data_IF_481663299040
#
_entry.id   IF_481663299040
#
_cell.length_a   1.000
_cell.length_b   1.000
_cell.length_c   1.000
_cell.angle_alpha   90.00
_cell.angle_beta   90.00
_cell.angle_gamma   90.00
#
_symmetry.space_group_name_H-M   'P 1'
#
loop_
_entity.id
_entity.type
_entity.pdbx_description
1 polymer ?
#
# COMPACT_ATOMS: atom_id res chain seq x y z
N UNK A 1 -31.90 10.49 6.72
CA UNK A 1 -31.30 9.35 7.45
C UNK A 1 -30.93 9.65 8.77
N UNK A 2 -31.26 8.89 9.97
CA UNK A 2 -30.75 8.94 11.44
C UNK A 2 -29.91 7.45 11.28
N UNK A 3 -28.66 7.77 10.86
CA UNK A 3 -27.40 6.75 11.17
C UNK A 3 -27.37 6.11 12.22
N UNK A 4 -27.62 5.11 12.51
CA UNK A 4 -27.20 4.08 13.78
C UNK A 4 -25.83 4.01 13.70
N UNK A 5 -24.92 4.46 14.65
CA UNK A 5 -23.63 3.66 14.74
C UNK A 5 -23.47 2.03 15.37
N UNK A 6 -22.46 1.62 14.63
CA UNK A 6 -22.15 0.28 14.79
C UNK A 6 -21.64 -0.01 16.24
N UNK A 7 -21.63 -0.79 16.18
CA UNK A 7 -21.35 -1.73 17.89
C UNK A 7 -19.56 -1.31 17.99
N UNK A 8 -18.38 -1.21 17.28
CA UNK A 8 -17.13 -1.10 17.32
C UNK A 8 -17.03 0.65 17.14
N UNK A 9 -17.73 1.69 16.38
CA UNK A 9 -18.07 3.12 16.38
C UNK A 9 -18.68 3.24 18.11
N UNK A 10 -19.12 2.75 18.44
CA UNK A 10 -19.71 3.30 19.92
C UNK A 10 -18.58 2.71 21.02
N UNK A 11 -18.01 1.51 21.00
CA UNK A 11 -16.48 1.08 21.34
C UNK A 11 -15.48 2.20 21.17
N UNK A 12 -15.23 2.78 20.39
CA UNK A 12 -13.89 3.39 19.98
C UNK A 12 -14.16 4.59 21.26
N UNK A 13 -15.84 5.30 21.21
CA UNK A 13 -15.82 6.16 22.25
C UNK A 13 -15.23 5.96 23.61
N UNK A 14 -15.45 4.88 23.99
CA UNK A 14 -15.43 4.67 25.19
C UNK A 14 -13.57 4.08 25.39
N UNK A 15 -13.14 3.96 24.31
CA UNK A 15 -11.98 3.05 24.82
C UNK A 15 -10.73 4.45 24.41
N UNK A 16 -10.44 5.13 23.72
CA UNK A 16 -9.97 6.17 23.32
C UNK A 16 -9.61 6.95 24.09
N UNK A 17 -8.64 6.86 24.81
CA UNK A 17 -7.57 8.16 25.77
C UNK A 17 -6.87 8.44 24.93
N UNK A 18 -7.08 9.25 24.15
CA UNK A 18 -6.27 10.36 23.32
C UNK A 18 -5.35 9.45 22.53
N UNK A 19 -4.75 8.70 22.04
CA UNK A 19 -3.79 8.00 21.29
C UNK A 19 -4.51 6.54 20.50
N UNK A 20 -4.22 6.66 19.47
CA UNK A 20 -4.53 5.06 19.11
C UNK A 20 -4.47 5.16 17.61
N UNK A 21 -4.78 4.08 17.06
CA UNK A 21 -4.96 3.59 15.52
C UNK A 21 -6.60 3.12 15.13
N UNK A 22 -7.49 3.25 14.42
CA UNK A 22 -8.27 2.55 13.93
C UNK A 22 -7.58 1.58 12.48
N UNK A 23 -7.21 0.30 12.66
CA UNK A 23 -7.07 -0.48 12.21
C UNK A 23 -8.87 -0.61 10.86
N UNK A 24 -9.17 -0.56 9.98
CA UNK A 24 -10.36 -0.61 8.93
C UNK A 24 -10.51 -0.61 7.75
N UNK A 25 -11.21 -1.18 7.03
CA UNK A 25 -11.44 -1.40 5.48
C UNK A 25 -11.81 0.06 4.88
N UNK A 26 -11.75 0.22 3.75
CA UNK A 26 -12.82 1.40 3.25
C UNK A 26 -14.11 1.18 3.22
N UNK A 27 -14.87 2.28 3.20
CA UNK A 27 -16.22 1.88 3.44
C UNK A 27 -17.21 1.19 4.85
N UNK A 28 -16.56 1.00 6.08
CA UNK A 28 -16.56 0.64 6.98
C UNK A 28 -17.39 1.21 8.21
N UNK A 29 -17.27 2.72 7.53
CA UNK A 29 -17.14 4.20 8.51
C UNK A 29 -16.12 4.59 9.65
N UNK A 30 -15.67 4.86 9.00
CA UNK A 30 -13.87 5.29 9.46
C UNK A 30 -14.22 6.98 9.87
N UNK A 31 -14.90 7.36 9.11
CA UNK A 31 -14.69 8.57 8.90
C UNK A 31 -15.97 9.09 9.81
N UNK A 32 -17.26 8.44 9.79
CA UNK A 32 -18.54 9.03 10.63
C UNK A 32 -17.94 8.09 12.40
N UNK A 33 -17.01 6.90 12.68
CA UNK A 33 -16.46 6.67 14.05
C UNK A 33 -16.03 8.21 14.40
N UNK A 34 -14.89 8.70 13.65
CA UNK A 34 -14.36 9.55 14.19
C UNK A 34 -15.35 11.28 14.41
N UNK A 35 -16.05 11.30 13.46
CA UNK A 35 -16.87 12.34 13.43
C UNK A 35 -17.77 11.86 14.67
N UNK A 36 -18.33 10.80 15.50
CA UNK A 36 -19.26 10.60 16.56
C UNK A 36 -18.31 10.80 17.84
N UNK A 37 -16.94 10.43 17.77
CA UNK A 37 -15.80 10.72 18.49
C UNK A 37 -15.85 11.95 18.73
N UNK A 38 -15.25 12.97 17.74
CA UNK A 38 -15.47 14.34 17.99
C UNK A 38 -16.27 15.19 18.19
N UNK A 39 -17.51 14.49 17.96
CA UNK A 39 -19.02 15.53 18.47
C UNK A 39 -19.35 14.97 20.17
N UNK A 40 -18.67 13.65 20.74
CA UNK A 40 -18.59 13.47 21.64
C UNK A 40 -17.94 14.03 22.80
N UNK A 41 -16.39 14.25 22.52
CA UNK A 41 -15.36 15.03 23.18
C UNK A 41 -15.27 16.53 22.80
N UNK A 42 -16.35 16.83 22.48
CA UNK A 42 -16.51 18.40 22.00
C UNK A 42 -14.97 19.26 22.22
N UNK A 43 -13.80 18.33 21.16
CA UNK A 43 -12.56 19.14 20.81
C UNK A 43 -13.20 20.37 20.30
N UNK A 44 -12.04 21.75 20.22
CA UNK A 44 -12.40 23.25 20.08
C UNK A 44 -11.53 23.15 18.81
N UNK A 45 -10.45 22.50 18.64
CA UNK A 45 -9.02 22.67 17.56
C UNK A 45 -9.16 21.69 16.87
N UNK A 46 -9.42 21.65 15.82
CA UNK A 46 -9.80 20.04 15.11
C UNK A 46 -8.97 20.03 13.75
N UNK A 47 -7.60 19.52 13.43
CA UNK A 47 -6.83 19.34 12.52
C UNK A 47 -6.69 18.01 11.31
N UNK A 48 -7.64 17.92 10.51
CA UNK A 48 -7.95 16.51 9.91
C UNK A 48 -6.87 16.77 8.41
N UNK A 49 -5.39 15.67 8.58
CA UNK A 49 -3.88 15.46 7.58
C UNK A 49 -4.59 14.31 6.65
N UNK A 50 -4.83 14.14 5.18
CA UNK A 50 -5.27 13.35 4.42
C UNK A 50 -4.36 13.30 2.88
N UNK A 51 -4.09 12.23 2.63
CA UNK A 51 -2.96 12.55 1.11
C UNK A 51 -3.31 13.08 0.28
N UNK A 52 -4.66 13.22 0.05
CA UNK A 52 -4.76 13.79 -1.16
C UNK A 52 -5.66 14.52 -1.42
N UNK A 53 -5.83 15.84 -2.09
CA UNK A 53 -6.99 16.84 -2.64
C UNK A 53 -8.60 16.47 -2.30
N UNK A 54 -8.39 14.77 -2.90
CA UNK A 54 -9.91 14.28 -3.61
C UNK A 54 -10.49 14.09 -2.02
N UNK A 55 -9.89 13.28 -1.27
CA UNK A 55 -9.73 13.16 0.37
C UNK A 55 -9.94 14.46 1.37
N UNK A 56 -9.63 15.34 1.08
CA UNK A 56 -10.03 16.62 1.55
C UNK A 56 -11.23 17.15 1.10
N UNK A 57 -12.02 17.14 0.03
CA UNK A 57 -13.34 17.66 -0.23
C UNK A 57 -13.94 16.45 0.35
N UNK A 58 -14.05 15.19 0.26
CA UNK A 58 -14.82 14.12 1.19
C UNK A 58 -14.90 14.64 2.32
N UNK A 59 -13.63 14.76 3.46
CA UNK A 59 -13.61 15.20 4.43
C UNK A 59 -14.59 16.05 4.55
N UNK A 60 -14.53 17.63 4.21
CA UNK A 60 -15.10 18.50 4.23
C UNK A 60 -16.44 18.29 4.21
N UNK A 61 -16.57 17.54 2.98
CA UNK A 61 -18.36 17.92 2.96
C UNK A 61 -18.81 16.60 4.27
N UNK A 62 -18.57 15.43 4.16
CA UNK A 62 -18.95 14.48 5.63
C UNK A 62 -18.97 15.66 6.42
N UNK A 63 -17.89 16.20 7.26
CA UNK A 63 -18.21 17.41 8.32
C UNK A 63 -19.32 18.45 8.15
N UNK A 64 -19.56 19.09 7.00
CA UNK A 64 -20.51 19.46 6.96
C UNK A 64 -21.79 19.09 7.35
N UNK A 65 -22.01 17.48 6.60
CA UNK A 65 -23.50 17.32 6.79
C UNK A 65 -23.80 16.99 8.24
N UNK A 66 -22.74 16.56 9.00
CA UNK A 66 -22.96 16.23 10.40
C UNK A 66 -22.41 17.03 11.26
N UNK A 67 -22.59 18.68 10.68
CA UNK A 67 -22.38 19.93 11.17
C UNK A 67 -21.49 19.79 12.72
N UNK A 68 -20.03 19.76 12.41
CA UNK A 68 -18.82 19.87 12.76
C UNK A 68 -18.06 20.88 12.84
N UNK A 69 -17.75 21.56 13.62
CA UNK A 69 -17.45 23.02 13.53
C UNK A 69 -16.02 23.39 13.82
N UNK A 70 -14.78 24.43 13.42
CA UNK A 70 -13.90 24.02 13.95
C UNK A 70 -12.96 23.03 13.64
N UNK A 71 -12.77 22.92 12.21
CA UNK A 71 -11.93 21.54 11.91
C UNK A 71 -11.23 22.29 10.48
N UNK A 72 -9.99 22.24 10.35
CA UNK A 72 -8.97 22.30 9.52
C UNK A 72 -9.34 21.19 8.81
N UNK A 73 -9.10 20.62 7.70
CA UNK A 73 -9.08 19.37 6.81
C UNK A 73 -8.19 19.88 5.44
N UNK A 74 -7.23 19.52 5.41
CA UNK A 74 -5.50 19.59 4.73
C UNK A 74 -5.21 18.57 4.42
N UNK A 75 -4.41 18.89 3.24
CA UNK A 75 -3.38 17.58 2.61
C UNK A 75 -2.03 17.00 3.58
N UNK A 76 -1.52 16.14 3.51
CA UNK A 76 -0.23 16.19 4.32
C UNK A 76 0.83 16.65 3.55
N UNK A 77 0.33 17.35 2.39
CA UNK A 77 1.38 17.93 1.72
C UNK A 77 1.72 19.40 1.77
N UNK A 78 0.63 20.14 1.95
CA UNK A 78 0.51 21.18 2.97
C UNK A 78 0.78 21.50 4.47
N UNK A 79 0.29 20.27 5.05
CA UNK A 79 0.28 20.48 6.79
C UNK A 79 2.30 19.88 7.08
N UNK A 80 2.35 19.22 6.08
CA UNK A 80 4.53 19.65 6.46
C UNK A 80 5.01 20.45 5.80
N UNK A 81 4.53 21.32 5.25
CA UNK A 81 5.04 22.20 5.13
C UNK A 81 5.48 23.70 6.16
N UNK A 82 7.03 24.28 6.47
CA UNK A 82 7.29 25.36 6.82
C UNK A 82 5.96 26.68 7.48
N UNK A 83 5.67 26.89 6.29
CA UNK A 83 4.30 27.55 6.72
C UNK A 83 2.83 26.91 8.04
N UNK A 84 3.25 25.78 7.89
CA UNK A 84 2.14 24.78 8.90
C UNK A 84 2.89 24.91 10.34
N UNK A 85 3.76 25.33 10.33
CA UNK A 85 4.97 24.72 11.44
C UNK A 85 4.57 25.64 12.61
N UNK A 86 3.96 25.39 14.28
CA UNK A 86 3.59 25.59 15.22
C UNK A 86 1.87 26.14 14.94
N UNK A 87 1.53 25.30 13.95
CA UNK A 87 0.09 24.93 14.81
C UNK A 87 -0.43 24.02 15.96
N UNK A 88 -1.51 24.33 16.13
CA UNK A 88 -2.47 23.74 17.31
C UNK A 88 -3.24 23.35 17.79
N UNK A 89 -3.32 22.06 17.82
CA UNK A 89 -4.90 21.69 17.92
C UNK A 89 -5.31 20.42 19.09
N UNK A 90 -6.39 20.05 19.51
CA UNK A 90 -7.06 19.84 20.59
C UNK A 90 -6.62 17.90 19.93
N UNK A 91 -7.00 17.81 18.95
CA UNK A 91 -6.58 16.78 18.11
C UNK A 91 -6.35 16.55 16.89
N UNK A 92 -5.60 16.03 16.62
CA UNK A 92 -4.49 16.06 15.13
C UNK A 92 -5.92 14.22 14.52
N UNK A 93 -6.32 14.24 13.14
CA UNK A 93 -6.55 12.96 13.03
C UNK A 93 -5.67 13.12 11.63
N UNK A 94 -5.34 11.63 11.74
CA UNK A 94 -4.83 11.10 10.20
C UNK A 94 -5.26 10.31 9.55
N UNK A 95 -5.82 10.89 8.30
CA UNK A 95 -6.32 9.67 7.59
C UNK A 95 -5.41 8.85 6.95
N UNK A 96 -5.53 7.68 6.16
CA UNK A 96 -4.50 6.90 5.93
C UNK A 96 -3.16 7.09 6.07
N UNK A 97 -3.44 7.04 7.39
CA UNK A 97 -1.81 6.94 8.63
C UNK A 97 -0.76 6.42 7.92
N UNK A 98 -0.75 5.07 7.55
CA UNK A 98 -0.08 4.33 6.96
C UNK A 98 1.12 5.31 5.83
N UNK A 99 0.52 6.20 4.98
CA UNK A 99 0.83 6.92 3.85
C UNK A 99 1.58 8.71 4.68
N UNK A 100 1.37 9.02 5.76
CA UNK A 100 1.61 9.97 6.59
C UNK A 100 3.08 9.79 7.10
N UNK A 101 4.00 8.34 7.22
CA UNK A 101 5.03 8.35 7.38
C UNK A 101 5.67 8.60 6.09
N UNK A 102 5.87 9.19 5.65
CA UNK A 102 7.09 9.83 4.59
C UNK A 102 7.83 10.88 4.78
N UNK A 103 8.72 10.96 3.85
CA UNK A 103 9.58 12.17 4.76
C UNK A 103 9.30 13.42 4.88
N UNK A 104 8.43 13.78 3.63
CA UNK A 104 7.84 14.77 3.84
C UNK A 104 6.52 15.23 4.48
N UNK A 105 5.72 13.81 4.35
CA UNK A 105 4.72 13.81 5.41
C UNK A 105 5.09 13.75 6.77
N UNK A 106 5.72 13.21 7.21
CA UNK A 106 5.85 12.92 9.05
C UNK A 106 5.84 14.53 9.40
N UNK A 107 6.98 15.38 9.02
CA UNK A 107 6.98 16.93 9.00
C UNK A 107 5.90 17.57 9.30
N UNK A 108 4.58 17.00 9.33
CA UNK A 108 3.57 17.36 9.55
C UNK A 108 3.24 17.04 11.65
N UNK A 109 3.83 15.85 11.43
CA UNK A 109 3.88 15.67 13.45
C UNK A 109 4.86 16.45 14.04
N UNK A 110 5.57 16.89 13.21
CA UNK A 110 6.78 18.25 13.65
C UNK A 110 6.07 19.64 13.78
N UNK A 111 4.84 19.83 12.82
CA UNK A 111 4.72 21.20 12.94
C UNK A 111 3.68 21.18 13.61
N UNK A 112 2.57 20.47 14.15
CA UNK A 112 1.66 20.46 14.63
C UNK A 112 2.08 20.04 16.19
N UNK A 113 1.51 20.73 16.90
CA UNK A 113 1.54 20.32 18.39
C UNK A 113 -0.30 20.04 18.94
N UNK A 114 -0.66 18.97 18.99
CA UNK A 114 -1.57 18.16 19.32
C UNK A 114 -1.65 17.58 20.44
N UNK A 115 -2.85 17.15 21.43
CA UNK A 115 -3.12 17.52 22.70
C UNK A 115 -3.25 15.38 22.60
N UNK A 116 -4.47 14.93 21.33
CA UNK A 116 -4.75 14.05 21.23
C UNK A 116 -4.28 13.22 19.18
N UNK A 117 -4.20 12.50 19.44
CA UNK A 117 -3.57 11.88 17.95
C UNK A 117 -5.01 10.67 17.85
N UNK A 118 -5.62 10.57 16.60
CA UNK A 118 -6.23 9.37 15.64
C UNK A 118 -5.78 9.13 14.35
N UNK A 119 -5.12 7.94 14.46
CA UNK A 119 -4.57 7.50 13.30
C UNK A 119 -5.68 6.48 12.46
N UNK A 120 -6.43 6.39 11.21
CA UNK A 120 -7.39 5.91 10.34
C UNK A 120 -6.13 5.19 9.42
N UNK A 121 -6.73 3.42 8.98
CA UNK A 121 -6.05 3.08 8.26
C UNK A 121 -6.14 1.55 7.83
N UNK A 122 -6.93 1.10 6.53
CA UNK A 122 -6.67 -0.45 6.79
C UNK A 122 -5.40 -1.35 6.89
N UNK A 123 -4.69 -0.62 6.35
CA UNK A 123 -2.63 -1.39 6.68
C UNK A 123 -2.03 -0.49 7.49
N UNK A 124 -2.51 -0.42 8.59
CA UNK A 124 -0.74 0.42 9.65
C UNK A 124 0.30 -0.11 9.72
N UNK A 125 1.09 0.55 9.26
CA UNK A 125 2.73 -0.32 9.31
C UNK A 125 3.28 0.42 10.73
N UNK A 126 4.18 -0.13 11.21
CA UNK A 126 4.89 0.19 12.42
C UNK A 126 5.40 1.38 12.34
N UNK A 127 5.98 2.21 11.68
CA UNK A 127 6.14 3.20 11.62
C UNK A 127 5.13 4.42 11.74
N UNK A 128 3.77 4.25 11.25
CA UNK A 128 2.62 5.10 11.40
C UNK A 128 2.08 4.73 13.07
N UNK A 129 2.19 3.56 13.55
CA UNK A 129 1.78 3.37 14.58
C UNK A 129 2.99 3.80 16.13
N UNK A 130 3.97 4.27 15.82
CA UNK A 130 5.44 5.02 16.56
C UNK A 130 4.92 6.59 16.96
N UNK A 131 4.11 6.88 15.61
CA UNK A 131 3.32 8.06 15.68
C UNK A 131 1.69 8.37 16.41
N UNK A 132 1.07 7.55 15.74
CA UNK A 132 -0.39 7.58 16.55
C UNK A 132 -0.68 6.17 17.24
N UNK A 133 0.01 6.00 18.11
CA UNK A 133 -0.03 4.75 18.53
C UNK A 133 -0.84 3.24 18.40
N UNK A 134 -0.99 2.55 19.47
CA UNK A 134 -1.23 1.70 19.07
C UNK A 134 -2.81 0.97 18.08
N UNK A 135 -2.85 0.07 17.88
CA UNK A 135 -4.25 -0.46 17.29
C UNK A 135 -5.49 -0.54 18.29
N UNK A 136 -6.00 0.45 18.40
CA UNK A 136 -7.07 0.16 19.38
C UNK A 136 -8.30 -0.36 18.84
N UNK A 137 -8.46 -0.24 17.71
CA UNK A 137 -9.57 -0.74 16.84
C UNK A 137 -9.46 -1.29 16.00
N UNK A 138 -9.38 -2.73 15.88
CA UNK A 138 -9.17 -3.77 14.43
C UNK A 138 -10.45 -4.22 14.28
N UNK A 139 -11.22 -3.42 13.16
CA UNK A 139 -12.27 -3.86 12.48
C UNK A 139 -11.86 -4.85 11.82
N UNK A 140 -12.23 -6.44 12.10
CA UNK A 140 -12.01 -7.34 10.83
C UNK A 140 -12.84 -7.24 9.77
N UNK A 141 -12.54 -7.80 8.67
CA UNK A 141 -12.75 -7.89 7.49
C UNK A 141 -14.61 -8.57 7.54
N UNK A 142 -14.63 -9.61 8.52
CA UNK A 142 -16.05 -10.10 8.87
C UNK A 142 -16.84 -9.06 9.51
N UNK A 143 -16.37 -8.05 10.28
CA UNK A 143 -17.90 -7.14 11.34
C UNK A 143 -18.08 -5.92 10.16
N UNK A 144 -16.83 -5.94 9.03
CA UNK A 144 -17.12 -4.26 8.44
C UNK A 144 -18.08 -4.55 7.37
N UNK A 145 -19.13 -5.34 7.77
CA UNK A 145 -20.32 -5.34 7.39
C UNK A 145 -20.28 -5.35 5.51
N UNK A 146 -19.04 -6.03 5.15
CA UNK A 146 -18.59 -6.39 3.50
C UNK A 146 -19.89 -7.29 3.30
N UNK A 147 -20.00 -6.42 2.18
CA UNK A 147 -21.11 -7.47 1.08
C UNK A 147 -20.47 -8.62 0.71
N UNK A 148 -21.53 -9.80 1.08
CA UNK A 148 -20.79 -11.21 0.64
C UNK A 148 -20.26 -11.77 -0.60
N UNK A 149 -19.34 -11.29 -0.79
CA UNK A 149 -18.75 -11.33 -1.77
C UNK A 149 -16.78 -12.67 -2.64
N UNK A 150 -17.09 -12.97 -3.39
CA UNK A 150 -16.14 -14.24 -3.68
C UNK A 150 -15.10 -13.85 -3.98
N UNK A 151 -13.74 -14.15 -3.61
CA UNK A 151 -12.74 -14.05 -4.58
C UNK A 151 -12.22 -15.40 -5.40
N UNK A 152 -12.11 -15.39 -6.65
CA UNK A 152 -11.63 -16.38 -7.97
C UNK A 152 -10.55 -15.97 -7.88
N UNK A 153 -9.42 -16.89 -7.34
CA UNK A 153 -8.23 -16.84 -8.10
C UNK A 153 -7.79 -17.92 -9.49
N UNK A 154 -8.07 -17.17 -10.71
CA UNK A 154 -7.83 -18.02 -12.06
C UNK A 154 -6.22 -17.83 -12.57
N UNK A 155 -6.14 -19.21 -12.38
CA UNK A 155 -4.55 -19.96 -12.79
C UNK A 155 -4.54 -19.52 -14.16
N UNK A 156 -3.71 -18.53 -14.90
CA UNK A 156 -3.26 -18.23 -16.32
C UNK A 156 -1.73 -18.84 -16.54
N UNK A 157 -1.26 -19.86 -17.53
CA UNK A 157 0.28 -20.15 -18.24
C UNK A 157 0.26 -18.80 -18.98
N UNK A 158 1.79 -18.70 -19.16
CA UNK A 158 2.34 -17.53 -19.81
C UNK A 158 2.53 -18.77 -20.85
N UNK A 159 2.68 -18.38 -22.08
CA UNK A 159 3.97 -18.65 -23.34
C UNK A 159 4.36 -19.13 -23.09
N UNK A 160 5.30 -20.70 -23.88
CA UNK A 160 6.31 -21.34 -23.73
C UNK A 160 7.37 -20.04 -23.88
N UNK A 161 7.21 -19.03 -25.03
CA UNK A 161 8.67 -18.34 -25.33
C UNK A 161 9.00 -16.95 -23.56
N UNK A 162 7.46 -16.75 -23.41
CA UNK A 162 7.36 -16.29 -22.11
C UNK A 162 7.89 -16.54 -20.98
N UNK A 163 7.51 -17.99 -20.93
CA UNK A 163 7.78 -18.93 -19.35
C UNK A 163 9.52 -18.59 -19.89
N UNK A 164 9.78 -19.05 -20.61
CA UNK A 164 11.87 -19.50 -21.08
C UNK A 164 12.09 -17.85 -20.27
N UNK A 165 11.68 -16.95 -20.94
CA UNK A 165 12.45 -15.79 -20.99
C UNK A 165 11.86 -15.74 -19.26
N UNK A 166 10.85 -15.73 -18.47
CA UNK A 166 10.93 -15.75 -17.28
C UNK A 166 11.79 -16.31 -16.19
N UNK A 167 12.07 -17.66 -17.30
CA UNK A 167 12.83 -18.31 -15.97
C UNK A 167 14.70 -17.74 -16.31
N UNK A 168 14.80 -17.37 -17.71
CA UNK A 168 15.91 -17.00 -17.55
C UNK A 168 16.21 -15.66 -16.70
N UNK A 169 15.41 -14.65 -16.87
CA UNK A 169 15.75 -13.67 -16.01
C UNK A 169 14.96 -14.62 -14.19
N UNK A 170 14.97 -15.32 -14.18
CA UNK A 170 14.73 -15.47 -12.50
C UNK A 170 15.78 -16.11 -12.08
N UNK A 171 17.10 -17.09 -13.47
CA UNK A 171 17.99 -17.24 -12.98
C UNK A 171 19.01 -16.54 -13.78
N UNK A 172 18.93 -15.07 -13.65
CA UNK A 172 20.01 -14.35 -14.17
C UNK A 172 19.55 -13.65 -12.65
N UNK A 173 18.51 -13.67 -11.97
CA UNK A 173 18.27 -12.81 -10.87
C UNK A 173 19.15 -13.63 -9.51
N UNK A 174 19.05 -14.99 -9.57
CA UNK A 174 19.15 -15.82 -8.81
C UNK A 174 20.52 -16.05 -8.72
N UNK A 175 21.66 -16.00 -10.10
CA UNK A 175 23.17 -15.87 -10.37
C UNK A 175 23.86 -14.38 -9.74
N UNK A 176 22.80 -12.92 -10.13
CA UNK A 176 23.43 -11.95 -9.14
C UNK A 176 23.63 -11.63 -8.10
N UNK A 177 22.15 -12.12 -7.20
CA UNK A 177 22.02 -12.08 -6.29
C UNK A 177 23.10 -13.44 -5.42
N UNK A 178 23.71 -14.08 -5.74
CA UNK A 178 24.42 -15.25 -5.62
C UNK A 178 26.25 -14.45 -5.44
N UNK A 179 26.51 -13.80 -6.45
CA UNK A 179 27.36 -13.65 -6.64
C UNK A 179 28.05 -11.93 -5.96
N UNK A 180 26.53 -10.88 -5.81
CA UNK A 180 26.44 -9.75 -5.30
C UNK A 180 26.34 -10.12 -3.52
N UNK A 181 26.01 -11.46 -2.91
CA UNK A 181 26.65 -11.64 -1.64
C UNK A 181 27.61 -12.36 -1.40
N UNK A 182 28.75 -12.40 -2.40
CA UNK A 182 29.70 -13.19 -2.28
C UNK A 182 31.29 -11.84 -2.39
N UNK A 183 30.43 -11.02 -3.28
CA UNK A 183 31.32 -9.48 -3.48
C UNK A 183 31.38 -8.92 -2.15
N UNK A 184 32.32 -8.02 -1.88
CA UNK A 184 33.06 -7.75 -0.85
C UNK A 184 33.02 -5.63 -0.91
N UNK A 185 33.44 -5.62 -2.13
CA UNK A 185 33.82 -4.91 -2.85
C UNK A 185 32.52 -3.81 -2.49
N UNK A 186 32.42 -2.31 -2.72
CA UNK A 186 31.31 -1.48 -2.61
C UNK A 186 30.85 -1.10 -4.22
N UNK A 187 31.87 -1.00 -5.16
CA UNK A 187 31.75 -0.50 -6.28
C UNK A 187 30.78 -2.07 -7.23
N UNK A 188 31.40 -2.76 -7.03
CA UNK A 188 30.93 -4.37 -7.69
C UNK A 188 29.74 -4.44 -7.34
N UNK A 189 29.35 -4.58 -5.90
CA UNK A 189 27.98 -4.53 -5.44
C UNK A 189 27.26 -3.60 -6.45
N UNK A 190 27.01 -2.32 -6.56
CA UNK A 190 26.53 -1.25 -6.98
C UNK A 190 26.20 -1.74 -8.46
N UNK A 191 27.27 -2.49 -9.18
CA UNK A 191 26.88 -3.05 -10.84
C UNK A 191 25.89 -4.16 -10.89
N UNK A 192 26.38 -4.83 -9.47
CA UNK A 192 25.61 -5.84 -9.51
C UNK A 192 23.98 -5.44 -9.52
N UNK A 193 23.83 -4.88 -8.35
CA UNK A 193 22.23 -4.37 -7.99
C UNK A 193 21.59 -3.54 -9.21
N UNK A 194 22.08 -2.72 -9.79
CA UNK A 194 21.25 -2.13 -11.13
C UNK A 194 21.22 -3.15 -11.96
N UNK A 195 21.78 -3.64 -12.74
CA UNK A 195 21.89 -5.12 -13.44
C UNK A 195 20.80 -5.96 -12.89
N UNK A 196 20.57 -6.24 -11.43
CA UNK A 196 19.34 -6.80 -10.79
C UNK A 196 18.40 -6.57 -10.54
N UNK A 197 18.04 -5.29 -10.30
CA UNK A 197 17.01 -4.54 -10.63
C UNK A 197 16.44 -4.21 -11.95
N UNK A 198 17.21 -3.75 -12.94
CA UNK A 198 16.52 -4.29 -14.41
C UNK A 198 15.97 -5.51 -14.65
N UNK A 199 17.03 -6.73 -14.61
CA UNK A 199 16.40 -7.98 -14.69
C UNK A 199 14.85 -8.05 -14.10
N UNK A 200 14.74 -7.49 -12.81
CA UNK A 200 13.39 -7.69 -11.91
C UNK A 200 12.23 -6.93 -12.66
N UNK A 201 12.52 -6.19 -12.74
CA UNK A 201 11.56 -4.73 -13.78
C UNK A 201 11.20 -5.41 -15.12
N UNK A 202 12.26 -5.84 -15.92
CA UNK A 202 11.76 -6.97 -17.37
C UNK A 202 10.90 -8.62 -16.52
N UNK A 203 11.41 -9.09 -15.88
CA UNK A 203 10.62 -10.08 -15.18
C UNK A 203 9.27 -9.80 -14.85
N UNK A 204 9.14 -8.91 -13.78
CA UNK A 204 7.55 -8.02 -13.15
C UNK A 204 7.04 -7.89 -14.61
N UNK A 205 7.64 -6.90 -15.94
CA UNK A 205 6.68 -6.10 -17.02
C UNK A 205 6.18 -7.39 -17.90
N UNK A 206 6.71 -8.41 -17.92
CA UNK A 206 7.29 -9.67 -18.89
C UNK A 206 5.35 -10.21 -17.83
N UNK A 207 5.50 -10.70 -16.23
CA UNK A 207 4.35 -11.44 -15.92
C UNK A 207 2.91 -10.56 -16.69
N UNK A 208 3.38 -9.04 -16.23
CA UNK A 208 2.28 -8.09 -16.60
C UNK A 208 1.39 -7.98 -17.76
N UNK A 209 2.44 -8.22 -19.02
CA UNK A 209 2.17 -7.94 -19.83
C UNK A 209 1.58 -9.54 -20.56
N UNK A 210 1.51 -10.25 -19.81
CA UNK A 210 1.55 -11.82 -20.17
C UNK A 210 0.15 -11.72 -21.26
N UNK A 211 0.48 -12.50 -22.42
CA UNK A 211 -0.77 -12.45 -23.31
C UNK A 211 -1.64 -12.92 -23.42
N UNK A 212 -1.72 -14.12 -22.04
CA UNK A 212 -2.56 -15.06 -21.57
C UNK A 212 -3.75 -14.57 -21.16
N UNK A 213 -3.35 -13.33 -20.15
CA UNK A 213 -4.16 -12.61 -19.42
C UNK A 213 -5.34 -11.92 -20.32
N UNK A 214 -5.40 -11.51 -21.48
CA UNK A 214 -6.34 -10.90 -22.61
C UNK A 214 -7.70 -11.89 -22.59
N UNK A 215 -7.06 -12.93 -23.30
CA UNK A 215 -8.10 -14.25 -23.41
C UNK A 215 -8.88 -14.45 -22.17
N UNK A 216 -8.03 -14.82 -21.07
CA UNK A 216 -9.00 -15.05 -20.12
C UNK A 216 -9.85 -13.82 -19.50
N UNK A 217 -9.54 -12.71 -19.57
CA UNK A 217 -10.48 -11.66 -19.24
C UNK A 217 -11.96 -11.48 -20.07
N UNK A 218 -11.35 -11.23 -21.30
CA UNK A 218 -12.68 -11.83 -22.41
C UNK A 218 -13.43 -12.88 -22.34
N UNK A 219 -12.65 -13.91 -21.24
CA UNK A 219 -13.41 -14.88 -21.45
C UNK A 219 -14.37 -14.63 -20.04
N UNK A 220 -13.96 -13.88 -18.93
CA UNK A 220 -14.66 -14.14 -17.89
C UNK A 220 -15.38 -12.84 -18.12
N UNK A 221 -14.88 -11.92 -18.64
CA UNK A 221 -16.23 -10.79 -18.95
C UNK A 221 -17.36 -11.28 -19.39
N UNK A 222 -17.32 -11.72 -20.83
CA UNK A 222 -18.24 -12.58 -21.42
C UNK A 222 -19.61 -13.84 -20.71
N UNK A 223 -18.13 -14.46 -19.55
CA UNK A 223 -18.92 -15.41 -18.87
C UNK A 223 -20.12 -14.16 -17.80
N UNK A 224 -19.98 -13.07 -17.47
CA UNK A 224 -20.49 -11.97 -16.62
C UNK A 224 -21.07 -10.85 -17.17
N UNK A 225 -21.43 -11.38 -18.51
CA UNK A 225 -22.55 -10.26 -19.41
C UNK A 225 -24.36 -10.14 -18.60
N UNK A 226 -24.05 -8.81 -18.49
CA UNK A 226 -25.47 -8.64 -17.56
C UNK A 226 -25.29 -7.89 -15.70
N UNK A 227 -24.30 -8.10 -15.67
CA UNK A 227 -23.40 -7.71 -14.25
C UNK A 227 -22.83 -6.59 -14.37
N UNK A 228 -23.25 -5.36 -13.82
CA UNK A 228 -22.24 -4.43 -13.61
C UNK A 228 -20.61 -4.72 -13.31
N UNK A 229 -19.80 -4.73 -14.91
CA UNK A 229 -18.18 -5.46 -13.83
C UNK A 229 -17.33 -4.00 -14.39
N UNK A 230 -16.53 -4.13 -13.68
CA UNK A 230 -14.89 -3.11 -13.70
C UNK A 230 -13.82 -4.03 -13.93
N UNK A 231 -13.22 -3.60 -14.55
CA UNK A 231 -11.96 -4.19 -15.17
C UNK A 231 -11.04 -3.85 -14.90
N UNK A 232 -9.77 -4.06 -14.02
CA UNK A 232 -8.77 -2.99 -13.44
C UNK A 232 -7.49 -4.01 -14.54
N UNK A 233 -6.86 -3.30 -15.08
CA UNK A 233 -5.68 -3.57 -15.67
C UNK A 233 -4.47 -2.19 -15.36
N UNK A 234 -3.18 -2.92 -15.39
CA UNK A 234 -1.80 -2.35 -14.85
C UNK A 234 -2.31 -1.41 -16.14
N UNK A 235 -1.84 -1.62 -17.56
CA UNK A 235 -1.17 -1.31 -18.58
C UNK A 235 -2.36 -0.73 -19.71
N UNK A 236 -1.94 0.51 -20.04
CA UNK A 236 -2.88 1.08 -20.92
C UNK A 236 -3.27 0.21 -22.60
N UNK A 237 -2.22 -0.46 -22.79
CA UNK A 237 -2.30 -1.32 -24.22
C UNK A 237 -3.18 -2.53 -23.87
N UNK A 238 -3.00 -3.24 -22.89
CA UNK A 238 -3.80 -4.39 -22.09
C UNK A 238 -5.38 -3.95 -22.17
N UNK A 239 -5.93 -2.77 -21.28
CA UNK A 239 -7.51 -2.52 -21.61
C UNK A 239 -7.42 -2.41 -22.98
N UNK A 240 -6.98 -1.22 -24.05
CA UNK A 240 -7.26 -1.07 -25.37
C UNK A 240 -7.36 -2.31 -25.75
N UNK A 241 -6.63 -3.43 -26.24
CA UNK A 241 -6.63 -4.70 -26.43
C UNK A 241 -7.98 -5.43 -26.47
N UNK A 242 -8.35 -5.02 -24.90
CA UNK A 242 -9.74 -5.68 -24.39
C UNK A 242 -10.66 -4.79 -25.10
N UNK A 243 -10.69 -3.82 -24.81
CA UNK A 243 -11.41 -2.83 -25.19
C UNK A 243 -11.75 -2.62 -26.75
N UNK A 244 -10.45 -2.86 -27.88
CA UNK A 244 -10.88 -3.50 -28.95
C UNK A 244 -11.40 -4.84 -29.38
N UNK A 245 -11.64 -5.87 -28.29
CA UNK A 245 -12.00 -7.14 -28.97
C UNK A 245 -13.42 -7.25 -28.08
N UNK A 246 -14.09 -6.20 -27.21
CA UNK A 246 -15.12 -6.20 -26.44
C UNK A 246 -16.26 -4.53 -26.69
N UNK A 247 -15.42 -4.07 -27.36
CA UNK A 247 -16.36 -2.35 -27.48
C UNK A 247 -16.57 -1.72 -26.28
N UNK A 248 -15.62 -2.28 -25.32
CA UNK A 248 -16.49 -1.51 -23.71
C UNK A 248 -15.63 -0.33 -23.91
N UNK A 249 -15.54 1.02 -23.18
CA UNK A 249 -14.94 1.80 -22.94
C UNK A 249 -13.55 1.50 -21.82
N UNK A 250 -12.85 2.33 -22.26
CA UNK A 250 -11.54 2.48 -21.13
C UNK A 250 -11.18 3.77 -20.43
N UNK A 251 -11.17 4.16 -18.97
CA UNK A 251 -10.61 4.75 -18.46
C UNK A 251 -9.50 5.06 -17.59
N UNK A 252 -8.40 5.90 -17.97
CA UNK A 252 -7.00 5.98 -17.32
C UNK A 252 -6.54 7.65 -17.31
N UNK A 253 -5.78 7.74 -15.99
CA UNK A 253 -5.77 9.41 -15.71
C UNK A 253 -5.11 10.06 -16.71
N UNK A 254 -4.39 9.63 -17.74
CA UNK A 254 -3.23 10.13 -18.68
C UNK A 254 -4.08 10.51 -19.78
N UNK A 255 -5.50 10.34 -19.42
CA UNK A 255 -6.72 10.72 -20.31
C UNK A 255 -7.83 10.43 -20.08
N UNK A 256 -8.29 11.21 -18.84
CA UNK A 256 -9.05 10.30 -18.49
C UNK A 256 -10.61 10.80 -19.85
N UNK A 257 -11.30 9.33 -19.97
CA UNK A 257 -13.18 9.55 -20.25
C UNK A 257 -14.09 9.79 -19.16
N UNK A 258 -14.08 11.34 -18.52
CA UNK A 258 -14.89 11.29 -17.95
C UNK A 258 -16.28 10.75 -18.05
N UNK A 259 -17.07 10.90 -19.10
CA UNK A 259 -18.07 10.70 -20.06
C UNK A 259 -18.28 8.80 -19.52
N UNK A 260 -17.51 8.13 -19.87
CA UNK A 260 -17.11 6.44 -19.41
C UNK A 260 -17.33 6.33 -18.40
N UNK A 261 -16.78 7.34 -17.22
CA UNK A 261 -16.91 6.97 -16.47
C UNK A 261 -18.24 7.16 -15.55
N UNK A 262 -18.62 8.80 -15.62
CA UNK A 262 -20.19 8.95 -15.53
C UNK A 262 -21.15 8.09 -15.87
N UNK A 263 -21.34 7.54 -17.44
CA UNK A 263 -22.13 6.54 -18.07
C UNK A 263 -21.80 5.15 -17.28
N UNK A 264 -21.14 4.99 -17.05
CA UNK A 264 -20.65 3.60 -15.52
C UNK A 264 -21.30 3.94 -14.12
N UNK A 265 -21.27 4.85 -13.90
CA UNK A 265 -21.71 5.81 -12.03
C UNK A 265 -22.99 5.03 -12.87
N UNK A 266 -23.65 5.61 -13.36
CA UNK A 266 -25.26 5.98 -13.22
C UNK A 266 -26.02 4.97 -14.13
N UNK A 267 -25.18 3.84 -14.38
CA UNK A 267 -25.85 2.17 -14.89
C UNK A 267 -26.27 2.40 -16.83
N UNK A 268 -25.43 3.36 -17.27
CA UNK A 268 -25.63 3.66 -18.61
C UNK A 268 -24.73 2.58 -19.71
N UNK A 269 -23.64 2.09 -19.01
CA UNK A 269 -23.11 0.93 -19.53
C UNK A 269 -22.47 -0.05 -18.14
N UNK A 270 -22.95 -1.34 -19.02
CA UNK A 270 -22.23 -2.37 -17.97
C UNK A 270 -21.23 -2.07 -17.41
N UNK A 271 -20.13 -2.07 -18.69
CA UNK A 271 -18.73 -2.39 -18.31
C UNK A 271 -17.71 -1.23 -18.59
N UNK A 272 -16.69 -0.52 -17.43
CA UNK A 272 -15.75 0.29 -17.43
C UNK A 272 -14.83 -0.68 -17.34
N UNK A 273 -13.45 -0.69 -18.37
CA UNK A 273 -12.30 -1.00 -18.50
C UNK A 273 -11.21 0.63 -18.07
N UNK A 274 -10.70 0.23 -16.57
CA UNK A 274 -9.72 1.04 -16.14
C UNK A 274 -8.45 0.72 -16.06
N UNK A 275 -7.40 1.75 -16.47
CA UNK A 275 -5.96 1.26 -16.27
C UNK A 275 -5.86 1.97 -14.80
N UNK A 276 -5.38 1.04 -13.48
CA UNK A 276 -5.06 1.57 -12.50
C UNK A 276 -6.30 1.35 -11.43
N UNK A 277 -6.13 1.63 -10.06
CA UNK A 277 -7.57 1.91 -9.54
C UNK A 277 -7.99 3.22 -9.67
N UNK A 278 -9.65 2.96 -9.56
CA UNK A 278 -10.31 4.21 -10.08
C UNK A 278 -10.04 4.90 -8.43
N UNK A 279 -9.93 6.59 -9.00
CA UNK A 279 -9.59 7.80 -7.96
C UNK A 279 -10.39 7.21 -6.77
N UNK A 280 -10.07 7.59 -5.41
CA UNK A 280 -10.80 8.14 -4.36
C UNK A 280 -11.77 8.70 -4.38
N UNK A 281 -12.63 8.14 -4.19
CA UNK A 281 -14.48 8.97 -4.69
C UNK A 281 -15.37 9.17 -5.89
N UNK A 282 -14.60 7.28 -6.92
CA UNK A 282 -15.69 7.13 -7.45
C UNK A 282 -16.50 6.32 -6.38
N UNK A 283 -17.75 6.20 -6.22
CA UNK A 283 -19.07 5.85 -5.32
C UNK A 283 -19.90 5.42 -6.26
N UNK A 284 -19.81 3.94 -7.24
CA UNK A 284 -20.39 3.05 -7.66
C UNK A 284 -20.85 2.40 -6.95
N UNK A 285 -22.37 1.73 -6.25
CA UNK A 285 -22.28 0.89 -5.48
C UNK A 285 -22.84 -0.46 -5.77
N UNK A 286 -23.21 -0.53 -6.91
CA UNK A 286 -23.78 -2.09 -7.65
C UNK A 286 -22.49 -2.57 -8.25
N UNK A 287 -21.42 -2.14 -8.37
CA UNK A 287 -20.66 -3.46 -9.26
C UNK A 287 -20.62 -4.43 -8.75
N UNK A 288 -21.34 -5.42 -9.77
CA UNK A 288 -21.84 -6.93 -9.58
C UNK A 288 -20.30 -7.71 -9.83
N UNK A 289 -19.91 -7.64 -10.42
CA UNK A 289 -18.38 -8.04 -10.57
C UNK A 289 -17.21 -7.58 -11.00
N UNK A 290 -15.72 -7.75 -11.03
CA UNK A 290 -14.51 -7.08 -10.46
C UNK A 290 -13.56 -7.93 -11.04
N UNK A 291 -13.41 -7.56 -12.57
CA UNK A 291 -11.97 -7.98 -13.10
C UNK A 291 -10.81 -7.82 -12.73
N UNK A 292 -9.44 -8.36 -11.99
CA UNK A 292 -8.25 -7.76 -12.00
C UNK A 292 -7.61 -8.53 -12.89
N UNK A 293 -6.93 -8.12 -13.73
CA UNK A 293 -6.47 -8.78 -15.25
C UNK A 293 -4.86 -8.82 -14.71
N UNK A 294 -4.12 -7.61 -14.14
CA UNK A 294 -2.83 -7.12 -13.73
C UNK A 294 -2.68 -6.45 -12.22
N UNK A 295 -2.03 -6.96 -11.27
CA UNK A 295 -1.97 -6.00 -10.07
C UNK A 295 -0.47 -6.39 -9.55
N UNK A 296 -0.31 -5.54 -8.46
CA UNK A 296 1.04 -5.43 -7.84
C UNK A 296 1.02 -6.51 -7.13
N UNK A 297 2.25 -7.17 -6.55
CA UNK A 297 2.17 -7.92 -5.42
C UNK A 297 2.24 -7.36 -4.20
N UNK A 298 1.78 -6.23 -3.98
CA UNK A 298 2.03 -5.47 -2.40
C UNK A 298 1.08 -6.55 -1.83
N UNK A 299 0.79 -6.39 -0.50
CA UNK A 299 -0.28 -6.44 0.46
C UNK A 299 -1.34 -4.91 0.97
N UNK A 300 -0.51 -4.22 0.92
CA UNK A 300 -1.37 -2.79 0.71
C UNK A 300 -2.15 -2.30 -0.54
N UNK A 301 -1.96 -2.63 -1.78
CA UNK A 301 -2.42 -2.43 -3.24
C UNK A 301 -3.71 -3.43 -2.63
N UNK A 302 -3.08 -4.82 -2.97
CA UNK A 302 -3.94 -6.13 -2.10
C UNK A 302 -5.42 -5.51 -1.38
N UNK A 303 -5.32 -5.06 -0.37
CA UNK A 303 -5.91 -5.12 0.79
C UNK A 303 -6.88 -3.86 0.22
N UNK A 304 -6.26 -2.70 -0.51
CA UNK A 304 -6.70 -1.67 -0.49
C UNK A 304 -7.61 -1.55 -1.88
N UNK A 305 -7.25 -2.21 -3.03
CA UNK A 305 -8.21 -2.81 -3.90
C UNK A 305 -9.60 -3.69 -3.66
N UNK A 306 -9.29 -4.37 -2.86
CA UNK A 306 -10.46 -5.28 -2.13
C UNK A 306 -11.22 -4.88 -1.38
N UNK A 307 -10.56 -4.07 -0.84
CA UNK A 307 -11.15 -3.51 0.38
C UNK A 307 -11.93 -1.79 -0.04
N UNK A 308 -11.74 -1.56 -1.07
CA UNK A 308 -12.25 -0.62 -2.00
C UNK A 308 -14.21 -1.24 -2.87
N UNK A 309 -13.46 -2.74 -2.74
CA UNK A 309 -14.82 -3.67 -3.01
C UNK A 309 -15.81 -3.97 -2.18
N UNK A 310 -15.52 -3.40 -0.90
CA UNK A 310 -16.23 -3.54 0.45
C UNK A 310 -17.47 -2.82 0.17
N UNK A 311 -17.27 -1.64 -1.00
CA UNK A 311 -18.74 -1.37 -1.61
C UNK A 311 -19.53 -2.08 -2.52
N UNK A 312 -18.74 -2.89 -2.64
CA UNK A 312 -19.99 -3.66 -3.82
C UNK A 312 -20.87 -4.75 -2.99
N UNK A 313 -22.18 -4.66 -4.01
CA UNK A 313 -23.23 -5.36 -3.45
C UNK A 313 -23.19 -6.82 -3.02
N UNK A 314 -24.09 -7.18 -2.23
CA UNK A 314 -24.15 -8.75 -1.84
C UNK A 314 -23.62 -9.95 -2.97
N UNK A 315 -23.29 -10.85 -3.11
CA UNK A 315 -22.63 -11.66 -4.42
C UNK A 315 -21.89 -11.15 -4.70
N UNK A 316 -21.15 -10.38 -5.03
CA UNK A 316 -20.17 -9.71 -6.06
C UNK A 316 -18.98 -10.77 -5.89
N UNK A 317 -18.61 -10.89 -7.36
CA UNK A 317 -17.52 -11.87 -7.96
C UNK A 317 -16.38 -11.33 -7.93
N UNK A 318 -15.25 -11.37 -7.61
CA UNK A 318 -14.07 -10.74 -7.68
C UNK A 318 -13.30 -11.96 -8.40
N UNK A 319 -12.73 -11.57 -9.65
CA UNK A 319 -11.72 -12.25 -10.32
C UNK A 319 -10.31 -11.95 -10.20
N UNK A 320 -9.07 -12.71 -10.00
CA UNK A 320 -7.87 -12.45 -9.96
C UNK A 320 -7.51 -13.30 -11.16
N UNK A 321 -6.62 -12.91 -12.34
CA UNK A 321 -5.87 -13.48 -12.74
C UNK A 321 -4.09 -13.77 -12.23
N UNK A 322 -3.87 -15.23 -11.85
CA UNK A 322 -2.51 -15.30 -11.68
C UNK A 322 -1.21 -15.84 -12.20
N UNK A 323 -0.74 -15.28 -12.80
CA UNK A 323 0.59 -16.03 -14.02
C UNK A 323 1.57 -17.50 -13.14
N UNK A 324 0.93 -18.84 -13.09
CA UNK A 324 1.10 -20.10 -12.46
C UNK A 324 2.86 -19.74 -12.65
N UNK A 325 3.43 -20.56 -11.70
CA UNK A 325 5.02 -20.47 -11.73
C UNK A 325 5.41 -19.49 -11.81
N UNK A 326 5.15 -17.86 -11.53
CA UNK A 326 5.59 -16.58 -11.42
C UNK A 326 5.57 -16.31 -9.92
N UNK A 327 6.08 -15.17 -10.14
CA UNK A 327 6.22 -13.93 -8.55
C UNK A 327 4.98 -13.96 -8.12
N UNK A 328 3.92 -14.12 -9.37
CA UNK A 328 2.39 -13.93 -9.18
C UNK A 328 1.63 -14.61 -7.99
N UNK A 329 2.21 -15.59 -8.02
CA UNK A 329 1.49 -16.73 -7.05
C UNK A 329 1.38 -16.55 -5.72
N UNK A 330 2.77 -15.58 -5.39
CA UNK A 330 2.85 -14.96 -3.85
C UNK A 330 1.39 -14.63 -3.44
N UNK A 331 0.58 -13.60 -4.09
CA UNK A 331 -0.66 -13.09 -3.92
C UNK A 331 -1.79 -14.26 -2.83
N UNK A 332 -1.74 -15.52 -3.29
CA UNK A 332 -2.50 -16.10 -2.80
C UNK A 332 -2.42 -16.76 -1.56
N UNK A 333 -1.30 -15.62 -0.47
CA UNK A 333 -0.93 -15.80 0.60
C UNK A 333 -1.77 -15.29 1.42
N UNK A 334 -2.63 -14.42 0.57
CA UNK A 334 -3.82 -13.45 1.06
C UNK A 334 -5.35 -14.04 0.83
N UNK A 335 -5.65 -15.39 0.44
CA UNK A 335 -6.60 -16.05 0.02
C UNK A 335 -7.34 -16.32 1.30
N UNK A 336 -6.67 -16.31 2.16
CA UNK A 336 -7.44 -16.34 3.77
C UNK A 336 -8.12 -15.44 4.68
N UNK A 337 -7.79 -13.81 3.90
CA UNK A 337 -8.46 -12.58 4.54
C UNK A 337 -9.94 -12.48 4.16
N UNK A 338 -10.36 -13.78 2.93
CA UNK A 338 -12.00 -13.56 2.30
C UNK A 338 -12.60 -15.27 2.07
N UNK A 339 -13.70 -14.93 1.34
CA UNK A 339 -14.21 -16.02 1.03
C UNK A 339 -13.74 -16.56 -0.45
N UNK A 340 -13.07 -17.89 -0.64
CA UNK A 340 -12.20 -17.63 -1.95
C UNK A 340 -12.64 -19.28 -2.52
N UNK A 341 -12.42 -19.17 -3.61
CA UNK A 341 -12.21 -20.05 -5.12
C UNK A 341 -10.97 -20.21 -5.78
N UNK A 342 -10.24 -20.94 -5.74
CA UNK A 342 -8.86 -21.13 -6.82
C UNK A 342 -9.78 -22.19 -8.42
N UNK A 343 -9.61 -21.48 -8.83
CA UNK A 343 -9.73 -21.91 -10.53
C UNK A 343 -8.29 -22.16 -11.10
N UNK A 344 -8.58 -23.49 -11.51
CA UNK A 344 -7.01 -24.07 -12.35
C UNK A 344 -6.24 -24.36 -11.17
N UNK A 345 -4.96 -25.08 -11.64
CA UNK A 345 -4.14 -25.60 -10.81
C UNK A 345 -2.41 -24.48 -10.25
N UNK A 346 -2.41 -24.23 -9.10
CA UNK A 346 -1.54 -23.73 -9.10
C UNK A 346 -0.29 -24.27 -8.34
N UNK A 347 0.99 -24.20 -8.04
CA UNK A 347 2.38 -25.00 -7.69
C UNK A 347 2.03 -25.32 -5.91
N UNK A 348 2.25 -26.55 -5.57
CA UNK A 348 2.11 -26.50 -4.31
C UNK A 348 3.17 -25.86 -3.45
N UNK A 349 3.75 -25.27 -3.79
CA UNK A 349 4.76 -24.35 -3.12
C UNK A 349 4.35 -22.83 -3.17
N UNK A 350 3.35 -22.71 -3.68
CA UNK A 350 2.67 -21.05 -3.83
C UNK A 350 1.52 -21.12 -2.61
N UNK A 351 0.64 -22.71 -2.41
CA UNK A 351 0.02 -22.49 -1.64
C UNK A 351 0.36 -22.03 -0.19
N UNK A 352 1.62 -22.39 0.31
CA UNK A 352 2.51 -22.46 1.28
C UNK A 352 2.46 -20.74 1.66
N UNK A 353 2.73 -20.24 3.23
CA UNK A 353 3.06 -18.92 3.24
C UNK A 353 4.40 -18.72 3.13
N UNK A 354 4.91 -18.32 2.26
CA UNK A 354 6.77 -17.74 2.21
C UNK A 354 6.46 -16.40 2.18
N UNK A 355 7.85 -16.14 2.91
CA UNK A 355 8.31 -14.61 2.63
C UNK A 355 8.08 -14.00 1.54
N UNK A 356 7.10 -13.00 1.67
CA UNK A 356 7.27 -12.56 -0.10
C UNK A 356 8.63 -11.49 -0.33
N UNK A 357 9.51 -10.80 0.48
CA UNK A 357 10.34 -9.94 0.82
C UNK A 357 11.71 -10.32 0.90
N UNK A 358 12.12 -11.88 0.39
CA UNK A 358 13.44 -12.68 0.60
C UNK A 358 14.56 -12.16 -0.73
N UNK A 359 13.52 -11.56 -1.98
CA UNK A 359 13.72 -11.12 -3.82
C UNK A 359 14.38 -9.93 -3.04
N UNK A 360 13.55 -8.72 -2.63
CA UNK A 360 13.59 -7.51 -2.51
C UNK A 360 14.72 -6.96 -1.27
N UNK A 361 15.00 -7.90 -0.42
CA UNK A 361 15.96 -7.86 0.54
C UNK A 361 17.03 -7.61 0.10
N UNK A 362 17.40 -8.67 -0.63
CA UNK A 362 18.47 -9.10 -0.85
C UNK A 362 19.10 -8.04 -2.30
N UNK A 363 18.07 -7.51 -3.04
CA UNK A 363 18.44 -6.23 -3.70
C UNK A 363 18.62 -4.79 -3.12
N UNK A 364 18.13 -4.62 -2.01
CA UNK A 364 18.28 -3.60 -1.36
C UNK A 364 19.57 -3.20 -1.03
N UNK A 365 19.99 -2.21 -0.81
CA UNK A 365 21.05 -1.37 -0.22
C UNK A 365 21.11 -1.58 0.69
N UNK A 366 22.51 -2.33 1.18
CA UNK A 366 22.60 -2.48 2.69
C UNK A 366 23.22 -1.16 3.98
N UNK A 367 22.50 -0.93 4.60
CA UNK A 367 22.62 0.11 5.35
C UNK A 367 22.77 -0.63 6.98
N UNK A 368 23.60 0.03 8.10
CA UNK A 368 23.50 -0.36 9.81
C UNK A 368 23.08 0.94 10.49
N UNK A 369 22.13 0.34 11.66
CA UNK A 369 22.52 1.28 12.68
C UNK A 369 23.26 0.61 13.74
N UNK A 370 23.88 1.62 14.61
CA UNK A 370 24.85 1.15 15.57
C UNK A 370 24.12 1.55 16.79
N UNK A 371 24.98 0.48 18.19
CA UNK A 371 23.74 1.26 19.06
C UNK A 371 23.57 2.24 20.00
N UNK A 372 23.45 3.49 19.00
CA UNK A 372 23.49 4.92 19.42
C UNK A 372 21.90 4.77 18.12
N UNK A 373 21.66 4.45 17.50
CA UNK A 373 20.40 4.20 16.43
C UNK A 373 20.77 5.58 15.92
N UNK A 374 22.57 5.66 15.18
CA UNK A 374 22.82 6.36 14.23
C UNK A 374 22.86 5.60 13.11
N UNK A 375 22.12 5.22 11.75
CA UNK A 375 21.83 4.88 10.56
C UNK A 375 23.68 5.20 9.60
N UNK A 376 24.22 4.36 9.29
CA UNK A 376 25.01 4.43 8.48
C UNK A 376 25.50 3.25 7.34
N UNK A 377 26.38 3.72 6.84
CA UNK A 377 26.36 2.89 5.10
C UNK A 377 28.18 2.55 5.45
N UNK A 378 28.72 1.33 5.43
CA UNK A 378 30.20 1.22 4.71
C UNK A 378 30.59 1.69 3.48
N UNK A 379 31.88 2.05 3.23
CA UNK A 379 32.16 2.38 2.05
C UNK A 379 34.11 2.07 2.65
N UNK A 380 34.28 2.57 1.71
CA UNK A 380 36.02 1.95 1.53
C UNK A 380 36.27 3.27 2.20
N UNK A 381 36.08 4.50 2.91
CA UNK A 381 36.56 5.70 3.63
C UNK A 381 36.04 5.54 5.17
N UNK A 382 35.44 4.26 5.60
CA UNK A 382 34.93 4.37 6.74
C UNK A 382 33.30 3.94 6.55
N UNK A 383 32.91 4.59 7.91
CA UNK A 383 31.53 4.63 8.27
C UNK A 383 30.91 5.66 7.86
N UNK A 384 29.95 6.44 6.49
CA UNK A 384 29.21 7.60 6.48
C UNK A 384 27.85 7.36 7.03
N UNK A 385 27.71 7.88 7.76
CA UNK A 385 26.56 7.95 8.58
C UNK A 385 25.89 8.93 7.76
N UNK A 386 24.43 8.95 8.00
CA UNK A 386 23.43 9.33 7.14
C UNK A 386 22.53 10.28 8.44
N UNK A 387 21.97 11.32 8.05
CA UNK A 387 20.99 11.76 8.97
C UNK A 387 19.96 11.09 9.52
N UNK A 388 19.54 11.50 11.04
CA UNK A 388 18.27 10.59 11.93
C UNK A 388 17.00 10.38 11.01
N UNK A 389 16.88 9.49 11.11
CA UNK A 389 15.22 8.66 10.58
C UNK A 389 14.65 8.56 11.53
N UNK A 390 13.39 8.42 11.44
CA UNK A 390 12.39 8.13 12.24
C UNK A 390 12.52 6.12 12.24
N UNK A 391 12.96 5.66 10.87
CA UNK A 391 12.91 4.32 10.80
C UNK A 391 14.49 3.70 11.87
N UNK A 392 15.13 4.80 11.71
CA UNK A 392 15.96 4.54 13.09
C UNK A 392 15.49 4.13 14.55
N UNK A 393 14.47 4.51 15.07
CA UNK A 393 13.48 3.90 16.43
C UNK A 393 12.85 2.44 16.38
N UNK A 394 12.59 2.43 14.94
CA UNK A 394 12.02 1.33 14.50
C UNK A 394 12.57 -0.18 14.04
N UNK A 395 14.07 0.47 13.50
CA UNK A 395 15.52 -0.65 13.53
C UNK A 395 16.32 -0.80 14.74
N UNK A 396 15.73 -0.39 15.74
CA UNK A 396 16.87 -0.35 17.33
C UNK A 396 15.67 -0.98 18.17
N UNK A 397 14.29 -0.83 17.88
CA UNK A 397 13.51 -2.23 18.42
C UNK A 397 13.46 -2.67 17.87
N UNK A 398 13.52 -3.54 16.56
CA UNK A 398 13.95 -4.73 16.18
C UNK A 398 14.97 -5.75 16.69
N UNK A 399 16.20 -4.57 16.81
CA UNK A 399 17.59 -5.48 16.88
C UNK A 399 18.03 -4.99 18.32
N UNK A 400 16.99 -4.75 19.21
CA UNK A 400 17.20 -4.53 20.62
C UNK A 400 17.69 -3.40 21.77
N UNK A 401 18.21 -2.69 20.53
CA UNK A 401 19.02 -1.63 20.79
C UNK A 401 20.49 -2.04 20.72
N UNK A 402 20.48 -2.85 19.83
CA UNK A 402 21.96 -3.50 19.54
C UNK A 402 22.30 -3.26 18.18
N UNK A 403 23.36 -3.04 17.18
CA UNK A 403 23.62 -2.24 16.16
C UNK A 403 23.40 -3.46 15.41
N UNK A 404 22.55 -3.19 13.62
CA UNK A 404 22.03 -4.61 12.78
C UNK A 404 22.25 -3.97 11.45
N UNK A 405 21.72 -5.07 10.80
CA UNK A 405 21.99 -4.56 8.90
C UNK A 405 20.76 -4.86 8.82
N UNK A 406 20.32 -3.54 7.90
CA UNK A 406 18.88 -3.77 7.54
C UNK A 406 19.13 -3.01 5.71
N UNK A 407 18.15 -3.33 4.96
CA UNK A 407 17.84 -2.83 3.77
C UNK A 407 17.13 -2.30 3.08
N UNK A 408 17.31 -1.47 2.20
CA UNK A 408 16.22 -0.48 1.61
C UNK A 408 15.98 -0.60 -0.33
N UNK A 409 15.12 -0.66 -0.45
CA UNK A 409 14.60 -1.23 -1.84
C UNK A 409 14.59 0.25 -2.46
N UNK A 410 14.24 -0.03 -3.49
CA UNK A 410 14.41 1.06 -4.55
C UNK A 410 13.25 1.94 -4.33
N UNK A 411 11.51 1.07 -4.25
CA UNK A 411 10.74 1.73 -3.96
C UNK A 411 10.52 1.98 -2.05
N UNK A 412 11.54 2.38 -1.60
CA UNK A 412 12.00 3.10 -0.78
C UNK A 412 11.67 1.87 0.33
N UNK A 413 10.83 0.35 0.23
CA UNK A 413 10.63 -0.36 1.00
C UNK A 413 11.86 -0.65 2.33
N UNK A 414 11.47 -0.52 3.51
CA UNK A 414 12.89 -1.06 4.43
C UNK A 414 12.70 -2.13 4.87
N UNK A 415 13.55 -3.05 4.60
CA UNK A 415 13.70 -4.88 5.64
C UNK A 415 14.55 -4.90 6.05
N UNK A 416 14.20 -6.05 7.29
CA UNK A 416 15.65 -6.02 7.94
C UNK A 416 14.96 -7.31 8.41
N UNK A 417 16.16 -8.20 8.97
CA UNK A 417 15.80 -10.09 9.28
C UNK A 417 15.78 -9.72 10.58
N UNK A 418 15.16 -10.24 11.48
CA UNK A 418 14.76 -11.07 12.72
C UNK A 418 13.89 -12.55 12.79
N UNK A 419 14.52 -12.94 13.95
CA UNK A 419 14.26 -14.49 14.10
C UNK A 419 14.55 -15.11 13.03
N UNK A 420 15.65 -15.21 11.99
CA UNK A 420 15.21 -15.65 10.65
C UNK A 420 14.77 -15.61 9.15
N UNK A 421 13.82 -14.17 9.61
CA UNK A 421 12.62 -14.22 8.60
C UNK A 421 12.90 -12.36 8.27
N UNK A 422 12.93 -12.50 7.28
CA UNK A 422 12.97 -11.12 6.47
C UNK A 422 11.76 -10.18 6.77
N UNK A 423 11.91 -9.04 7.64
CA UNK A 423 10.34 -8.51 7.84
C UNK A 423 10.23 -6.95 6.93
N UNK A 424 8.88 -6.62 6.90
CA UNK A 424 9.13 -5.39 6.62
C UNK A 424 8.68 -4.64 7.65
N UNK A 425 9.63 -3.01 7.68
CA UNK A 425 9.88 -1.97 8.67
C UNK A 425 9.07 -0.73 7.77
N UNK A 426 7.97 -0.59 6.92
CA UNK A 426 7.46 0.08 6.22
C UNK A 426 8.43 0.93 4.91
N UNK A 427 7.95 1.95 4.26
CA UNK A 427 8.33 2.42 3.21
C UNK A 427 8.79 4.10 3.63
N UNK A 428 10.69 3.61 3.47
CA UNK A 428 11.58 4.74 3.50
C UNK A 428 10.66 5.93 2.78
N UNK A 429 10.98 7.01 3.33
CA UNK A 429 10.52 8.18 3.52
C UNK A 429 10.78 9.34 2.25
N UNK A 430 12.22 9.44 2.50
CA UNK A 430 13.26 10.18 1.39
C UNK A 430 14.25 9.03 0.97
N UNK A 431 14.68 8.50 -0.46
CA UNK A 431 15.87 7.92 -0.74
C UNK A 431 16.91 8.89 0.44
N UNK A 432 17.95 7.78 1.23
CA UNK A 432 18.99 8.24 2.66
C UNK A 432 20.10 9.02 1.48
N UNK A 433 20.03 8.92 0.08
CA UNK A 433 21.29 9.27 -0.87
C UNK A 433 20.75 11.20 -1.11
N UNK A 434 19.76 11.45 -0.59
CA UNK A 434 19.07 12.90 -0.59
C UNK A 434 19.21 13.63 0.43
N UNK A 435 19.35 13.86 1.01
CA UNK A 435 19.29 13.43 2.38
C UNK A 435 20.94 14.56 2.33
N UNK A 436 21.01 15.76 2.38
CA UNK A 436 22.65 16.10 2.60
C UNK A 436 23.66 15.45 3.76
N UNK A 437 24.93 15.07 3.50
CA UNK A 437 25.52 14.64 4.72
C UNK A 437 25.59 15.45 5.47
N UNK A 438 25.54 14.41 6.53
CA UNK A 438 26.07 15.71 7.90
C UNK A 438 27.75 15.50 7.78
N UNK A 439 28.66 16.66 8.25
CA UNK A 439 29.72 16.32 8.36
C UNK A 439 29.70 16.12 9.78
N UNK A 440 29.68 15.16 10.35
CA UNK A 440 30.62 14.25 11.88
C UNK A 440 31.28 14.18 11.56
N UNK A 441 32.76 14.18 11.53
CA UNK A 441 33.83 13.74 12.11
C UNK A 441 33.72 12.70 13.08
N UNK A 442 34.40 11.37 12.96
CA UNK A 442 34.33 10.25 14.04
C UNK A 442 34.85 11.04 14.67
N UNK A 443 34.35 11.00 16.07
CA UNK A 443 34.74 11.09 17.46
C UNK A 443 35.67 10.17 17.53
N UNK A 444 37.06 10.88 17.49
CA UNK A 444 38.63 10.33 17.45
C UNK A 444 38.18 9.68 19.49
N UNK A 445 38.55 8.70 18.88
CA UNK A 445 38.62 7.51 20.75
C UNK A 445 39.66 8.63 21.32
N UNK A 446 39.50 9.14 22.53
CA UNK A 446 40.82 9.86 23.41
C UNK A 446 40.30 8.43 24.41
N UNK A 447 41.24 7.72 24.08
CA UNK A 447 41.78 6.67 25.34
C UNK A 447 43.17 6.09 23.89
#
# INVERSE_FOLDING_TARGET
MKFTPYEWQNRLIKIYNGKGVIKAFAGTGKTFATILLLKNRGYKNIIIGVPTRKLKHQWIEELEKHRVKNVVVETFHILSKKRSSGLKCDILVVDECHRSVSPVFKRLYDNISYDHILGLSATPNKACLDFCGNIIIDVPIEEAQISDFTVYFHAIDLSPDEQKKYDEYSEAIGRLLGKMRRTRNVEDKWIYREKLDSMIFKRRSLVYNAESRVPKAVELLMGNQGKPTLVICKRIEQANTISRITGYPVYHSKQPNEKALDDFQHDRIPVLLSVGMLSEGYDKRNIKCLIIVSTAITEAYHIQSIGRAVRLPDDADIHILLARKTTDEKLLQFRHMYKHKIIGEFSKSALKPKNPWVEQYYLADEYSIDSEGRIFQKNDKGKQYFKDNPISTSLERLFNYRGGNFRITKDNLVLAKAGGKIVSLGVLQEPLEKIKHTKIKPLINQN
#
